data_IF_229346590050
#
_entry.id   IF_229346590050
#
_cell.length_a   1.000
_cell.length_b   1.000
_cell.length_c   1.000
_cell.angle_alpha   90.00
_cell.angle_beta   90.00
_cell.angle_gamma   90.00
#
_symmetry.space_group_name_H-M   'P 1'
#
loop_
_entity.id
_entity.type
_entity.pdbx_description
1 polymer ?
#
# COMPACT_ATOMS: atom_id res chain seq x y z
N UNK A 1 -5.75 1.17 55.90
CA UNK A 1 -4.51 0.56 54.84
C UNK A 1 -5.42 -0.83 54.21
N UNK A 2 -5.76 -0.90 53.64
CA UNK A 2 -6.52 -2.99 53.43
C UNK A 2 -5.91 -2.88 51.66
N UNK A 3 -4.43 -3.94 52.45
CA UNK A 3 -3.62 -4.66 51.11
C UNK A 3 -4.65 -5.40 50.38
N UNK A 4 -4.89 -4.93 48.68
CA UNK A 4 -5.54 -6.10 47.96
C UNK A 4 -4.08 -6.89 47.71
N UNK A 5 -4.83 -8.52 47.70
CA UNK A 5 -3.40 -9.46 47.37
C UNK A 5 -3.03 -9.41 45.52
N UNK A 6 -2.11 -9.29 45.18
CA UNK A 6 -1.50 -9.17 43.83
C UNK A 6 -1.74 -10.56 43.08
N UNK A 7 -2.81 -11.61 43.81
CA UNK A 7 -3.15 -13.05 43.23
C UNK A 7 -4.26 -12.48 42.62
N UNK A 8 -5.17 -11.21 42.06
CA UNK A 8 -6.53 -11.09 40.95
C UNK A 8 -5.83 -11.00 40.21
N UNK A 9 -4.53 -10.29 39.66
CA UNK A 9 -4.42 -9.99 38.35
C UNK A 9 -3.86 -10.78 38.01
N UNK A 10 -3.39 -12.01 37.87
CA UNK A 10 -2.77 -13.04 36.97
C UNK A 10 -3.88 -14.14 36.21
N UNK A 11 -4.83 -14.08 36.82
CA UNK A 11 -6.21 -15.14 36.53
C UNK A 11 -6.56 -14.52 35.68
N UNK A 12 -6.88 -13.28 35.19
CA UNK A 12 -7.44 -12.27 34.26
C UNK A 12 -6.52 -12.82 32.78
N UNK A 13 -5.31 -13.23 32.45
CA UNK A 13 -4.11 -13.41 31.64
C UNK A 13 -4.73 -14.91 30.82
N UNK A 14 -5.18 -15.66 31.46
CA UNK A 14 -4.86 -17.02 31.33
C UNK A 14 -6.12 -17.95 30.27
N UNK A 15 -7.07 -16.96 30.57
CA UNK A 15 -8.86 -17.21 30.05
C UNK A 15 -9.14 -16.62 28.85
N UNK A 16 -8.27 -16.13 27.99
CA UNK A 16 -8.19 -15.46 26.57
C UNK A 16 -7.38 -16.30 25.50
N UNK A 17 -7.09 -17.49 25.91
CA UNK A 17 -7.48 -18.68 24.83
C UNK A 17 -8.34 -19.00 24.08
N UNK A 18 -8.57 -17.93 23.49
CA UNK A 18 -9.85 -17.47 22.63
C UNK A 18 -9.55 -18.67 21.18
N UNK A 19 -10.65 -19.36 21.28
CA UNK A 19 -10.27 -19.85 20.07
C UNK A 19 -9.48 -19.02 18.95
N UNK A 20 -8.70 -19.32 18.11
CA UNK A 20 -8.10 -18.99 17.17
C UNK A 20 -9.11 -18.64 16.17
N UNK A 21 -9.53 -17.79 15.41
CA UNK A 21 -10.61 -17.31 14.45
C UNK A 21 -10.03 -18.23 13.03
N UNK A 22 -10.19 -19.19 12.93
CA UNK A 22 -9.70 -20.33 11.40
C UNK A 22 -9.79 -19.10 10.34
N UNK A 23 -9.14 -18.88 9.91
CA UNK A 23 -9.08 -18.74 8.21
C UNK A 23 -10.32 -18.89 7.54
N UNK A 24 -11.58 -18.60 7.55
CA UNK A 24 -12.61 -18.59 6.77
C UNK A 24 -12.25 -18.69 4.81
N UNK A 25 -11.12 -18.16 4.68
CA UNK A 25 -10.82 -18.55 3.46
C UNK A 25 -10.01 -20.00 3.23
N UNK A 26 -9.26 -21.04 4.55
CA UNK A 26 -8.26 -21.42 4.06
C UNK A 26 -8.69 -22.92 3.18
N UNK A 27 -7.82 -23.00 2.28
CA UNK A 27 -7.50 -24.03 1.31
C UNK A 27 -6.15 -24.89 0.85
N UNK A 28 -5.95 -26.20 1.67
CA UNK A 28 -5.28 -26.75 1.99
C UNK A 28 -3.91 -26.90 0.75
N UNK A 29 -4.68 -26.52 -0.45
CA UNK A 29 -3.85 -26.44 -1.97
C UNK A 29 -2.93 -25.42 -2.19
N UNK A 30 -3.31 -24.02 -1.59
CA UNK A 30 -2.98 -22.65 -1.86
C UNK A 30 -1.70 -22.74 -0.94
N UNK A 31 -0.43 -22.68 -0.83
CA UNK A 31 0.93 -22.47 0.23
C UNK A 31 1.19 -21.36 1.01
N UNK A 32 0.22 -20.29 0.16
CA UNK A 32 0.10 -19.45 0.98
C UNK A 32 -1.43 -18.99 2.48
N UNK A 33 -2.20 -19.65 2.29
CA UNK A 33 -3.01 -20.03 3.34
C UNK A 33 -2.62 -20.56 4.73
N UNK A 34 -2.89 -20.41 5.63
CA UNK A 34 -2.71 -20.89 6.53
C UNK A 34 -4.27 -21.09 7.60
N UNK A 35 -4.24 -22.03 8.64
CA UNK A 35 -5.33 -22.12 9.40
C UNK A 35 -5.60 -21.00 10.56
N UNK A 36 -4.71 -19.56 10.62
CA UNK A 36 -4.61 -18.72 11.42
C UNK A 36 -4.69 -17.49 10.37
N UNK A 37 -4.86 -17.46 9.13
CA UNK A 37 -4.60 -16.35 8.30
C UNK A 37 -3.58 -16.58 6.99
N UNK A 38 -2.71 -16.12 6.71
CA UNK A 38 -1.62 -16.14 5.52
C UNK A 38 -0.64 -16.01 5.56
N UNK A 39 0.75 -16.52 4.85
CA UNK A 39 2.24 -16.23 4.71
C UNK A 39 2.51 -15.68 3.40
N UNK A 40 3.52 -15.36 3.76
CA UNK A 40 4.22 -15.13 2.44
C UNK A 40 4.45 -16.50 1.40
N UNK A 41 4.77 -16.59 -0.08
CA UNK A 41 5.31 -17.41 -0.70
C UNK A 41 7.03 -17.81 -0.43
N UNK A 42 7.22 -16.52 -0.22
CA UNK A 42 8.81 -16.92 0.32
C UNK A 42 9.58 -16.46 1.34
N UNK A 43 10.51 -17.35 2.19
CA UNK A 43 11.00 -16.68 3.24
C UNK A 43 11.69 -14.99 3.07
N UNK A 44 11.77 -14.93 4.54
CA UNK A 44 12.18 -13.36 4.68
C UNK A 44 13.98 -13.34 4.57
N UNK A 45 14.54 -12.12 3.50
CA UNK A 45 15.97 -12.45 3.84
C UNK A 45 16.90 -12.46 5.01
N UNK A 46 18.09 -13.27 4.63
CA UNK A 46 18.78 -13.72 5.95
C UNK A 46 19.67 -12.67 6.74
N UNK A 47 19.89 -11.45 5.25
CA UNK A 47 20.73 -10.38 5.46
C UNK A 47 19.84 -9.48 5.98
N UNK A 48 18.48 -9.37 6.31
CA UNK A 48 17.46 -8.53 6.84
C UNK A 48 17.03 -8.68 8.04
N UNK A 49 17.75 -9.59 9.40
CA UNK A 49 17.37 -9.74 10.49
C UNK A 49 17.17 -8.62 11.20
N UNK A 50 16.05 -8.84 11.93
CA UNK A 50 15.91 -7.81 13.01
C UNK A 50 16.53 -8.27 14.59
N UNK A 51 17.44 -7.42 14.86
CA UNK A 51 18.01 -7.84 16.27
C UNK A 51 17.14 -8.36 17.44
N UNK A 52 17.60 -9.49 17.97
CA UNK A 52 16.72 -9.65 18.98
C UNK A 52 16.84 -8.78 20.34
N UNK A 53 15.87 -8.21 20.23
CA UNK A 53 15.90 -7.20 21.73
C UNK A 53 14.83 -8.16 22.68
N UNK A 54 15.31 -7.66 23.56
CA UNK A 54 14.48 -8.40 24.73
C UNK A 54 13.32 -7.46 24.89
N UNK A 55 12.40 -7.97 25.49
CA UNK A 55 10.99 -7.98 26.17
C UNK A 55 10.85 -6.31 26.50
N UNK A 56 11.64 -5.71 27.18
CA UNK A 56 11.56 -4.52 27.41
C UNK A 56 12.52 -3.31 26.75
N UNK A 57 13.47 -4.18 26.19
CA UNK A 57 14.22 -3.23 24.84
C UNK A 57 12.92 -3.23 23.76
N UNK A 58 12.21 -4.18 23.44
CA UNK A 58 11.25 -4.30 22.13
C UNK A 58 9.92 -3.30 22.21
N UNK A 59 9.63 -2.94 23.57
CA UNK A 59 8.63 -2.20 23.84
C UNK A 59 9.12 -1.14 23.85
N UNK A 60 10.32 -0.65 24.51
CA UNK A 60 10.68 0.62 24.48
C UNK A 60 11.06 1.39 22.69
N UNK A 61 11.98 0.20 22.08
CA UNK A 61 12.00 0.68 20.64
C UNK A 61 10.72 1.23 20.11
N UNK A 62 9.58 0.48 20.54
CA UNK A 62 8.52 0.44 20.04
C UNK A 62 7.39 2.21 20.19
N UNK A 63 7.80 2.07 21.71
CA UNK A 63 7.29 3.39 21.90
C UNK A 63 8.27 4.47 21.31
N UNK A 64 9.48 4.48 21.15
CA UNK A 64 10.56 5.41 20.97
C UNK A 64 10.26 5.57 19.45
N UNK A 65 9.93 4.80 18.70
CA UNK A 65 9.30 4.71 17.47
C UNK A 65 8.65 5.43 17.08
N UNK A 66 7.28 5.50 18.27
CA UNK A 66 5.89 6.53 18.11
C UNK A 66 6.25 8.07 18.18
N UNK A 67 7.17 8.18 19.43
CA UNK A 67 7.95 9.28 20.22
C UNK A 67 9.06 9.94 19.59
N UNK A 68 9.52 9.14 18.86
CA UNK A 68 10.64 10.05 18.33
C UNK A 68 10.33 11.34 17.00
N UNK A 69 11.28 12.03 17.22
CA UNK A 69 10.86 13.18 17.39
C UNK A 69 10.71 13.39 15.16
N UNK A 70 9.57 14.10 15.31
CA UNK A 70 9.47 14.61 13.92
C UNK A 70 10.87 15.14 13.38
N UNK A 71 11.44 16.22 13.71
CA UNK A 71 12.21 16.73 13.11
C UNK A 71 13.45 15.87 13.13
N UNK A 72 13.71 14.43 13.67
CA UNK A 72 15.29 13.31 12.95
C UNK A 72 14.43 13.47 11.66
N UNK A 73 12.99 13.29 11.10
CA UNK A 73 12.43 12.59 10.10
C UNK A 73 12.24 13.65 8.89
N UNK A 74 12.09 15.01 9.25
CA UNK A 74 12.06 15.92 8.51
C UNK A 74 12.84 16.01 7.22
N UNK A 75 12.33 16.44 6.37
CA UNK A 75 13.13 16.83 5.20
C UNK A 75 13.87 17.71 5.17
N UNK A 76 15.08 17.09 4.17
CA UNK A 76 15.88 18.34 4.23
C UNK A 76 15.57 19.56 3.47
N UNK A 77 14.89 18.85 2.44
CA UNK A 77 14.23 20.29 1.48
C UNK A 77 12.61 20.53 1.40
N UNK A 78 12.13 20.78 1.27
CA UNK A 78 10.51 21.00 1.23
C UNK A 78 10.37 19.55 0.08
N UNK A 79 8.88 18.78 0.52
CA UNK A 79 8.46 17.68 0.00
C UNK A 79 7.81 18.57 -1.55
N UNK A 80 8.32 17.86 -2.76
CA UNK A 80 7.88 18.41 -3.83
C UNK A 80 6.14 18.49 -4.33
N UNK A 81 5.36 19.55 -4.37
CA UNK A 81 3.69 19.45 -4.63
C UNK A 81 3.99 20.41 -6.06
N UNK A 82 2.73 20.16 -6.17
CA UNK A 82 1.85 20.95 -7.35
C UNK A 82 0.67 20.92 -7.06
N UNK A 83 -0.22 22.18 -7.63
CA UNK A 83 -1.68 22.36 -7.63
C UNK A 83 -2.33 21.76 -9.01
N UNK A 84 -3.19 20.36 -8.92
CA UNK A 84 -3.72 19.80 -9.34
C UNK A 84 -4.08 20.34 -10.87
N UNK A 85 -4.12 19.42 -12.10
CA UNK A 85 -4.99 19.82 -13.25
C UNK A 85 -6.02 19.30 -12.97
N UNK A 86 -6.91 19.63 -12.51
CA UNK A 86 -8.82 19.99 -12.09
C UNK A 86 -9.04 19.30 -13.15
N UNK A 87 -8.33 20.57 -14.45
CA UNK A 87 -9.36 20.45 -15.85
C UNK A 87 -9.36 19.32 -16.29
N UNK A 88 -8.06 19.46 -16.64
CA UNK A 88 -7.52 17.52 -17.36
C UNK A 88 -8.06 16.33 -16.34
N UNK A 89 -7.95 16.47 -15.09
CA UNK A 89 -8.65 15.13 -14.48
C UNK A 89 -9.53 15.06 -14.49
N UNK A 90 -10.38 16.26 -14.33
CA UNK A 90 -12.08 15.75 -14.82
C UNK A 90 -12.55 15.99 -15.84
N UNK A 91 -11.97 16.58 -17.10
CA UNK A 91 -12.24 16.47 -18.27
C UNK A 91 -11.27 14.77 -19.15
N UNK A 92 -11.16 14.07 -18.50
CA UNK A 92 -9.81 12.97 -19.38
C UNK A 92 -11.13 12.00 -19.68
N UNK A 93 -10.86 11.82 -20.68
CA UNK A 93 -11.69 9.43 -21.09
C UNK A 93 -10.83 9.32 -22.09
N UNK A 94 -9.43 9.41 -22.66
CA UNK A 94 -8.71 8.84 -23.53
C UNK A 94 -7.36 8.71 -23.34
N UNK A 95 -7.18 9.46 -22.19
CA UNK A 95 -5.30 9.05 -22.47
C UNK A 95 -5.17 8.87 -20.52
N UNK A 96 -4.27 7.61 -21.07
CA UNK A 96 -3.88 7.02 -19.96
C UNK A 96 -2.78 7.65 -18.50
N UNK A 97 -3.20 8.30 -17.33
CA UNK A 97 -2.85 9.02 -16.69
C UNK A 97 -2.99 8.71 -15.35
N UNK A 98 -1.61 9.39 -14.87
CA UNK A 98 -1.60 8.59 -13.02
C UNK A 98 -1.16 10.23 -12.61
N UNK A 99 -1.94 10.50 -11.45
CA UNK A 99 -1.96 11.57 -10.60
C UNK A 99 -1.62 11.26 -9.23
N UNK A 100 -0.35 11.69 -8.19
CA UNK A 100 -0.26 11.06 -7.04
C UNK A 100 -0.55 11.74 -6.23
N UNK A 101 -1.33 11.24 -5.49
CA UNK A 101 -1.90 12.30 -4.15
C UNK A 101 -1.37 12.45 -2.95
N UNK A 102 -0.44 11.78 -3.28
CA UNK A 102 0.58 11.01 -1.92
C UNK A 102 0.15 9.76 -1.15
N UNK A 103 1.67 9.62 -0.45
CA UNK A 103 2.19 8.22 0.30
C UNK A 103 1.79 7.33 -1.06
N UNK A 104 0.91 5.78 -1.08
CA UNK A 104 0.54 5.22 -1.87
C UNK A 104 -1.01 5.10 -2.85
N UNK A 105 -1.44 6.51 -2.31
CA UNK A 105 -2.56 6.67 -3.11
C UNK A 105 -2.61 7.52 -4.59
N UNK A 106 -3.21 6.77 -5.56
CA UNK A 106 -2.93 7.49 -7.05
C UNK A 106 -4.18 7.19 -7.30
N UNK A 107 -4.75 8.44 -8.28
CA UNK A 107 -5.89 8.09 -9.34
C UNK A 107 -5.16 7.98 -10.60
N UNK A 108 -5.45 6.32 -10.97
CA UNK A 108 -5.44 6.07 -12.96
C UNK A 108 -6.76 6.24 -13.36
N UNK A 109 -6.79 7.05 -14.01
CA UNK A 109 -7.44 7.12 -15.22
C UNK A 109 -6.96 6.38 -16.41
N UNK A 110 -7.97 5.49 -17.02
CA UNK A 110 -7.00 4.08 -17.66
C UNK A 110 -7.56 4.69 -19.49
N UNK A 111 -7.33 6.33 -20.02
CA UNK A 111 -7.77 6.50 -20.88
C UNK A 111 -8.87 5.59 -21.89
N UNK A 112 -9.85 5.02 -20.98
CA UNK A 112 -11.02 4.67 -21.19
C UNK A 112 -12.14 5.33 -20.81
N UNK A 113 -12.19 6.19 -20.08
CA UNK A 113 -13.02 6.82 -19.20
C UNK A 113 -13.34 6.34 -18.09
N UNK A 114 -12.26 5.35 -17.45
CA UNK A 114 -12.43 4.54 -16.00
C UNK A 114 -11.24 5.05 -15.26
N UNK A 115 -12.25 5.62 -14.47
CA UNK A 115 -11.10 6.28 -12.55
C UNK A 115 -10.84 4.77 -12.07
N UNK A 116 -9.46 4.66 -11.85
CA UNK A 116 -9.58 3.27 -10.85
C UNK A 116 -9.03 4.44 -9.42
N UNK A 117 -9.18 4.24 -8.08
CA UNK A 117 -8.35 4.70 -7.20
C UNK A 117 -7.45 3.75 -5.78
N UNK A 118 -6.09 4.03 -6.50
CA UNK A 118 -5.26 2.76 -5.12
C UNK A 118 -5.21 3.58 -3.81
N UNK A 119 -5.29 2.64 -3.02
CA UNK A 119 -4.90 2.66 -1.97
C UNK A 119 -5.63 4.11 -0.89
N UNK A 120 -6.98 4.51 -1.17
CA UNK A 120 -7.34 5.97 -0.64
C UNK A 120 -6.99 6.27 0.58
N UNK A 121 -5.84 7.05 0.96
CA UNK A 121 -5.94 7.50 2.69
C UNK A 121 -5.68 8.91 2.62
N UNK A 122 -7.02 9.26 2.79
CA UNK A 122 -6.85 11.20 3.33
C UNK A 122 -6.98 11.80 4.77
N UNK A 123 -6.22 10.84 5.56
CA UNK A 123 -6.15 10.58 6.87
C UNK A 123 -5.48 11.89 7.11
N UNK A 124 -5.21 12.51 8.54
CA UNK A 124 -4.54 13.21 9.08
C UNK A 124 -3.08 12.14 9.54
N UNK A 125 -3.71 10.95 9.97
CA UNK A 125 -2.62 10.49 10.30
C UNK A 125 -2.94 8.71 10.00
N UNK A 126 -1.56 7.99 10.00
CA UNK A 126 -1.85 6.55 9.44
C UNK A 126 -1.94 5.79 10.83
N UNK A 127 -2.91 6.02 11.47
CA UNK A 127 -3.24 5.25 13.19
C UNK A 127 -4.89 5.13 13.12
N UNK A 128 -4.87 4.09 13.90
CA UNK A 128 -6.56 3.88 14.72
C UNK A 128 -6.80 5.45 15.60
N UNK A 129 -5.56 5.89 15.91
CA UNK A 129 -5.68 7.22 16.87
C UNK A 129 -5.60 8.31 15.99
N UNK A 130 -6.52 9.24 16.50
CA UNK A 130 -6.79 10.41 15.63
C UNK A 130 -5.86 11.78 16.45
N UNK A 131 -5.40 11.27 17.40
CA UNK A 131 -3.96 12.45 18.37
C UNK A 131 -2.29 11.33 18.34
N UNK A 132 -2.42 10.50 17.70
CA UNK A 132 -0.98 9.49 17.75
C UNK A 132 -0.72 9.25 16.58
N UNK A 133 0.29 8.67 16.44
CA UNK A 133 0.83 7.89 15.27
C UNK A 133 1.46 8.90 14.40
N UNK A 134 1.73 8.16 12.70
CA UNK A 134 2.54 9.19 11.85
C UNK A 134 1.72 10.21 11.41
N UNK A 135 1.99 11.01 11.29
CA UNK A 135 1.23 12.21 10.69
C UNK A 135 1.49 12.53 9.86
N UNK A 136 0.52 13.00 8.83
CA UNK A 136 0.59 13.81 7.34
C UNK A 136 1.67 14.65 7.36
N UNK A 137 2.73 15.15 6.57
CA UNK A 137 3.26 15.73 6.51
C UNK A 137 2.76 17.17 5.64
N UNK A 138 2.24 16.65 4.89
CA UNK A 138 1.27 17.70 3.34
C UNK A 138 0.09 17.49 3.12
N UNK A 139 -0.75 18.47 3.14
CA UNK A 139 -2.20 17.76 2.17
C UNK A 139 -2.30 17.09 1.31
N UNK A 140 -3.29 16.02 1.16
CA UNK A 140 -3.07 15.63 -0.26
C UNK A 140 -3.42 16.06 -1.27
N UNK A 141 -2.79 16.09 -2.52
CA UNK A 141 -2.42 16.12 -3.82
C UNK A 141 -3.96 16.99 -4.34
N UNK A 142 -4.81 16.06 -4.63
CA UNK A 142 -6.14 16.34 -4.82
C UNK A 142 -6.73 15.99 -3.71
N UNK A 143 -8.20 16.94 -3.30
CA UNK A 143 -8.70 17.24 -1.94
C UNK A 143 -9.94 15.63 -2.32
N UNK A 144 -10.36 14.73 -1.58
CA UNK A 144 -11.48 14.08 -1.92
C UNK A 144 -12.53 14.10 -2.58
N UNK A 145 -13.04 15.72 -2.32
CA UNK A 145 -14.09 16.57 -3.04
C UNK A 145 -13.83 17.16 -4.29
N UNK A 146 -12.62 17.42 -4.17
CA UNK A 146 -12.22 17.60 -5.95
C UNK A 146 -11.54 16.21 -6.95
N UNK A 147 -12.08 15.00 -6.44
CA UNK A 147 -11.34 13.76 -7.05
C UNK A 147 -12.88 13.95 -8.40
N UNK A 148 -12.24 13.21 -9.56
CA UNK A 148 -13.95 13.05 -10.52
C UNK A 148 -14.41 11.56 -10.34
N UNK A 149 -15.32 11.34 -10.35
CA UNK A 149 -16.12 10.45 -10.22
C UNK A 149 -15.36 9.03 -10.08
N UNK A 150 -15.23 8.09 -8.92
CA UNK A 150 -14.12 6.84 -8.90
C UNK A 150 -15.16 5.34 -9.33
N UNK A 151 -14.59 4.69 -10.01
CA UNK A 151 -15.48 3.28 -10.69
C UNK A 151 -15.16 2.41 -10.05
N UNK A 152 -13.88 2.36 -9.65
CA UNK A 152 -13.29 1.14 -9.29
C UNK A 152 -12.05 1.80 -8.34
N UNK A 153 -12.56 1.00 -6.62
CA UNK A 153 -11.10 1.33 -5.66
C UNK A 153 -10.41 -0.05 -5.21
N UNK A 154 -8.86 -0.09 -5.49
CA UNK A 154 -8.17 -1.31 -5.22
C UNK A 154 -7.61 -0.81 -3.93
N UNK A 155 -7.64 -1.86 -3.16
CA UNK A 155 -6.63 -1.96 -1.65
C UNK A 155 -5.92 -2.99 -1.67
N UNK A 156 -4.64 -2.74 -1.37
CA UNK A 156 -3.16 -3.67 -1.48
C UNK A 156 -3.47 -4.33 -0.30
N UNK A 157 -3.74 -4.00 1.32
CA UNK A 157 -3.78 -4.42 2.18
C UNK A 157 -4.34 -4.07 3.22
N UNK A 158 -4.57 -4.44 4.60
CA UNK A 158 -4.75 -3.57 5.67
C UNK A 158 -4.46 -2.73 6.68
N UNK A 159 -3.11 -2.22 6.32
CA UNK A 159 -2.40 -1.33 7.31
C UNK A 159 -3.09 -0.27 7.07
N UNK A 160 -3.19 1.27 8.75
CA UNK A 160 -3.67 2.21 7.66
C UNK A 160 -3.43 3.38 7.41
N UNK A 161 -2.55 2.96 6.22
CA UNK A 161 -1.30 4.14 5.34
C UNK A 161 -2.10 3.69 4.23
N UNK A 162 -3.00 2.62 4.35
CA UNK A 162 -3.57 2.06 2.72
C UNK A 162 -4.93 1.80 3.09
N UNK A 163 -5.20 1.44 4.04
CA UNK A 163 -6.83 1.39 4.16
C UNK A 163 -7.10 2.21 5.47
N UNK A 164 -7.99 3.23 4.50
CA UNK A 164 -8.74 4.39 5.69
C UNK A 164 -10.35 4.24 5.56
N UNK A 165 -10.86 4.01 6.92
CA UNK A 165 -12.50 3.84 6.95
C UNK A 165 -13.12 5.10 6.58
N UNK A 166 -12.72 6.04 6.73
CA UNK A 166 -13.32 7.54 7.01
C UNK A 166 -13.23 7.79 5.20
N UNK A 167 -12.28 8.06 4.93
CA UNK A 167 -11.69 8.19 3.36
C UNK A 167 -12.14 6.68 2.38
N UNK A 168 -12.91 5.71 2.34
CA UNK A 168 -13.48 5.12 1.56
C UNK A 168 -15.08 5.17 2.20
N UNK A 169 -15.62 5.52 3.34
CA UNK A 169 -17.02 5.89 3.38
C UNK A 169 -17.20 6.86 2.66
N UNK A 170 -16.42 7.91 2.60
CA UNK A 170 -16.76 9.07 1.70
C UNK A 170 -16.99 9.00 0.19
N UNK A 171 -16.14 7.88 -0.58
CA UNK A 171 -16.02 7.43 -1.85
C UNK A 171 -17.46 6.83 -1.94
N UNK A 172 -17.33 6.01 -1.04
CA UNK A 172 -18.66 5.22 -1.27
C UNK A 172 -20.12 5.70 -1.31
N UNK A 173 -20.09 7.05 -0.77
CA UNK A 173 -20.96 8.08 -0.45
C UNK A 173 -20.96 8.94 -2.13
N UNK A 174 -20.00 8.84 -3.06
CA UNK A 174 -19.99 10.22 -3.93
C UNK A 174 -21.26 10.06 -4.91
N UNK A 175 -21.02 11.40 -5.36
CA UNK A 175 -22.23 11.18 -6.85
C UNK A 175 -21.83 10.59 -7.85
N UNK A 176 -23.07 9.93 -8.14
CA UNK A 176 -23.24 8.66 -9.67
C UNK A 176 -23.15 7.67 -8.75
N UNK A 177 -23.07 7.15 -7.98
CA UNK A 177 -23.09 6.11 -7.51
C UNK A 177 -21.87 5.81 -6.43
N UNK A 178 -21.90 4.16 -5.94
CA UNK A 178 -20.71 3.70 -5.16
C UNK A 178 -19.52 2.94 -5.88
N UNK A 179 -18.13 3.12 -5.87
CA UNK A 179 -17.60 2.76 -6.47
C UNK A 179 -17.21 1.03 -6.32
N UNK A 180 -16.66 0.26 -7.24
CA UNK A 180 -16.33 -1.13 -6.99
C UNK A 180 -15.58 -1.34 -5.55
N UNK A 181 -15.12 -1.44 -5.08
CA UNK A 181 -14.31 -1.72 -3.82
C UNK A 181 -13.51 -3.52 -4.16
N UNK A 182 -12.41 -3.31 -4.56
CA UNK A 182 -11.60 -4.68 -5.26
C UNK A 182 -10.44 -4.60 -4.21
N UNK A 183 -10.46 -5.95 -3.23
CA UNK A 183 -9.64 -6.24 -2.00
C UNK A 183 -9.05 -7.31 -1.99
N UNK A 184 -8.17 -7.69 -1.49
CA UNK A 184 -7.40 -9.34 -1.09
C UNK A 184 -8.77 -9.66 -0.25
N UNK A 185 -8.34 -11.55 -0.05
CA UNK A 185 -8.95 -11.67 1.17
C UNK A 185 -8.63 -11.42 2.44
N UNK A 186 -10.07 -11.41 2.64
CA UNK A 186 -9.90 -10.91 4.52
C UNK A 186 -10.49 -9.32 5.08
N UNK A 187 -10.08 -8.24 3.72
CA UNK A 187 -10.15 -6.82 3.65
C UNK A 187 -11.78 -7.07 3.16
N UNK A 188 -12.48 -7.83 2.44
CA UNK A 188 -13.44 -7.70 2.13
C UNK A 188 -14.71 -7.95 3.30
N UNK A 189 -14.43 -8.81 4.14
CA UNK A 189 -15.50 -8.58 5.45
C UNK A 189 -15.01 -7.41 6.12
N UNK A 190 -13.89 -6.70 6.31
CA UNK A 190 -13.76 -5.50 6.55
C UNK A 190 -14.64 -4.46 6.25
N UNK A 191 -14.51 -4.12 4.88
CA UNK A 191 -15.17 -3.37 3.95
C UNK A 191 -16.36 -3.40 4.35
N UNK A 192 -16.92 -4.29 4.43
CA UNK A 192 -18.60 -5.29 4.72
C UNK A 192 -19.22 -4.58 5.78
N UNK A 193 -18.46 -4.22 6.78
CA UNK A 193 -18.61 -4.16 7.91
C UNK A 193 -18.36 -2.77 8.36
N UNK A 194 -17.29 -2.64 7.78
CA UNK A 194 -16.77 -0.98 8.04
C UNK A 194 -17.18 0.25 7.29
N UNK A 195 -17.53 0.22 6.00
CA UNK A 195 -17.77 0.93 4.77
C UNK A 195 -19.26 1.02 4.14
N UNK A 196 -19.49 -0.43 3.82
CA UNK A 196 -20.57 -0.76 2.39
C UNK A 196 -22.11 -0.74 3.93
N UNK A 197 -22.12 -1.22 4.86
CA UNK A 197 -22.71 -1.35 6.06
C UNK A 197 -23.65 -2.80 5.67
N UNK A 198 -23.19 -3.55 5.56
CA UNK A 198 -23.47 -4.72 5.01
C UNK A 198 -23.68 -5.21 4.06
N UNK A 199 -23.76 -4.05 3.21
CA UNK A 199 -23.72 -4.80 1.15
C UNK A 199 -22.40 -4.93 0.81
N UNK A 200 -22.66 -6.41 0.35
CA UNK A 200 -22.02 -6.70 -0.77
C UNK A 200 -21.71 -6.73 -2.05
N UNK A 201 -22.88 -6.34 -2.86
CA UNK A 201 -22.94 -6.13 -4.12
C UNK A 201 -22.16 -5.62 -4.91
N UNK A 202 -20.93 -4.43 -3.96
CA UNK A 202 -20.16 -3.90 -4.82
C UNK A 202 -18.58 -3.92 -4.35
N UNK A 203 -18.51 -5.24 -3.73
CA UNK A 203 -17.29 -6.01 -3.20
C UNK A 203 -16.93 -6.81 -3.73
N UNK A 204 -15.48 -7.14 -4.75
CA UNK A 204 -15.15 -8.04 -4.95
C UNK A 204 -13.68 -8.73 -4.18
N UNK A 205 -13.98 -9.98 -3.66
CA UNK A 205 -12.62 -10.06 -3.13
C UNK A 205 -11.51 -11.24 -3.62
N UNK A 206 -10.18 -10.77 -4.27
CA UNK A 206 -9.42 -11.59 -5.23
C UNK A 206 -8.29 -12.61 -4.11
N UNK A 207 -7.94 -13.63 -4.13
CA UNK A 207 -7.09 -14.66 -3.91
C UNK A 207 -5.58 -13.72 -4.30
N UNK A 208 -4.54 -14.13 -4.33
CA UNK A 208 -3.18 -14.35 -5.18
C UNK A 208 -3.42 -15.13 -6.78
N UNK A 209 -3.19 -14.09 -7.88
CA UNK A 209 -3.28 -14.55 -9.02
C UNK A 209 -4.80 -14.39 -9.20
N UNK A 210 -6.07 -14.33 -8.91
CA UNK A 210 -7.44 -14.51 -9.15
C UNK A 210 -7.55 -13.40 -10.18
N UNK A 211 -8.37 -12.76 -10.91
CA UNK A 211 -8.38 -11.30 -11.67
C UNK A 211 -10.08 -11.35 -11.18
N UNK A 212 -10.51 -9.95 -11.51
CA UNK A 212 -11.65 -9.89 -12.10
C UNK A 212 -11.83 -8.84 -12.82
N UNK A 213 -12.99 -8.71 -13.63
CA UNK A 213 -13.00 -7.93 -14.84
C UNK A 213 -14.05 -6.64 -14.72
N UNK A 214 -13.35 -5.44 -15.12
CA UNK A 214 -14.39 -3.99 -14.64
C UNK A 214 -14.22 -3.22 -16.04
N UNK A 215 -15.23 -3.37 -17.01
CA UNK A 215 -14.96 -2.70 -18.19
C UNK A 215 -14.30 -2.85 -19.59
N UNK A 216 -14.13 -4.33 -19.52
CA UNK A 216 -12.97 -4.53 -20.72
C UNK A 216 -11.39 -4.20 -19.68
N UNK A 217 -11.28 -3.79 -18.42
CA UNK A 217 -9.96 -3.80 -17.50
C UNK A 217 -10.11 -5.10 -17.06
N UNK A 218 -8.73 -5.54 -17.29
CA UNK A 218 -8.50 -6.86 -16.21
C UNK A 218 -7.58 -6.29 -14.61
N UNK A 219 -8.08 -6.57 -13.52
CA UNK A 219 -7.78 -6.52 -12.34
C UNK A 219 -6.88 -7.89 -11.63
N UNK A 220 -5.66 -7.65 -11.65
CA UNK A 220 -5.23 -8.88 -10.67
C UNK A 220 -4.62 -8.27 -9.52
N UNK A 221 -4.96 -9.45 -8.88
CA UNK A 221 -3.99 -9.64 -7.22
C UNK A 221 -2.96 -10.32 -7.16
N UNK A 222 -1.51 -9.85 -7.18
CA UNK A 222 0.02 -10.23 -7.83
C UNK A 222 0.01 -10.84 -6.14
N UNK A 223 0.88 -11.60 -6.06
CA UNK A 223 1.74 -11.64 -4.95
C UNK A 223 2.66 -10.71 -4.42
N UNK A 224 3.19 -10.03 -2.98
CA UNK A 224 4.19 -9.52 -2.94
C UNK A 224 4.49 -10.20 -1.48
N UNK A 225 6.03 -9.66 -1.36
CA UNK A 225 6.46 -10.08 0.34
C UNK A 225 5.64 -9.06 0.93
N UNK A 226 5.24 -9.26 1.77
CA UNK A 226 4.77 -8.16 3.02
C UNK A 226 3.92 -9.23 3.90
N UNK A 227 3.00 -8.02 5.01
CA UNK A 227 2.43 -8.98 5.87
C UNK A 227 0.98 -7.55 6.09
N UNK A 228 0.16 -8.02 6.67
CA UNK A 228 -1.23 -7.23 7.35
C UNK A 228 -1.54 -7.52 8.95
N UNK A 229 -1.92 -6.12 9.30
CA UNK A 229 -2.40 -6.38 10.68
C UNK A 229 -2.92 -4.48 10.55
N UNK A 230 -4.14 -4.46 11.73
CA UNK A 230 -4.75 -3.42 12.19
C UNK A 230 -4.86 -3.43 13.56
N UNK A 231 -4.57 -4.49 14.21
CA UNK A 231 -4.73 -4.44 15.55
C UNK A 231 -3.60 -5.34 16.18
N UNK A 232 -2.71 -5.19 17.70
CA UNK A 232 -1.77 -6.22 17.66
C UNK A 232 -2.29 -8.21 17.82
N UNK A 233 -3.43 -8.03 17.82
CA UNK A 233 -4.26 -9.71 17.16
C UNK A 233 -4.36 -10.65 16.04
N UNK A 234 -4.64 -9.17 15.13
CA UNK A 234 -5.04 -9.62 13.69
C UNK A 234 -4.20 -9.76 12.51
N UNK A 235 -2.82 -9.88 13.22
CA UNK A 235 -1.37 -9.78 12.33
C UNK A 235 -1.47 -11.32 10.95
N UNK A 236 -1.78 -11.02 9.67
CA UNK A 236 -1.85 -11.86 8.74
C UNK A 236 -3.29 -12.68 8.71
N UNK A 237 -4.43 -12.17 9.09
CA UNK A 237 -5.51 -12.65 9.37
C UNK A 237 -6.09 -12.42 8.08
N UNK A 238 -5.61 -10.83 7.50
CA UNK A 238 -6.14 -10.37 6.09
C UNK A 238 -5.42 -10.65 4.92
N UNK A 239 -5.55 -10.97 3.68
CA UNK A 239 -4.26 -11.49 2.58
C UNK A 239 -3.78 -9.61 2.33
N UNK A 240 -2.82 -9.95 1.75
CA UNK A 240 -2.42 -8.40 0.77
C UNK A 240 -1.62 -8.64 -0.69
N UNK A 241 -1.40 -7.31 -1.28
CA UNK A 241 -0.83 -7.63 -2.42
C UNK A 241 -0.65 -6.41 -3.08
N UNK A 242 0.30 -6.76 -4.62
CA UNK A 242 0.04 -5.90 -5.61
C UNK A 242 -0.84 -5.74 -6.67
N UNK A 243 -1.36 -4.82 -7.38
CA UNK A 243 -2.13 -5.13 -8.89
C UNK A 243 -1.62 -4.97 -10.19
N UNK A 244 -2.12 -5.88 -10.86
CA UNK A 244 -1.48 -5.55 -12.51
C UNK A 244 -3.22 -5.54 -12.86
N UNK A 245 -3.12 -3.69 -13.83
CA UNK A 245 -4.37 -3.50 -14.54
C UNK A 245 -3.78 -3.70 -15.53
N UNK A 246 -4.80 -4.36 -16.53
CA UNK A 246 -4.08 -4.79 -17.93
C UNK A 246 -5.26 -4.68 -18.63
N UNK A 247 -5.24 -4.09 -20.01
CA UNK A 247 -6.04 -3.81 -21.42
C UNK A 247 -4.83 -3.89 -22.52
N UNK A 248 -5.76 -4.46 -23.45
CA UNK A 248 -5.24 -4.16 -24.89
C UNK A 248 -4.33 -2.44 -25.08
N UNK A 249 -3.21 -2.66 -25.60
CA UNK A 249 -2.46 -1.72 -25.50
C UNK A 249 -1.97 -0.43 -24.39
N UNK A 250 -2.36 -1.33 -22.99
CA UNK A 250 -1.75 -0.41 -22.07
C UNK A 250 -1.93 -1.25 -20.58
N UNK A 251 -1.05 -1.42 -19.60
CA UNK A 251 -0.79 -2.19 -18.44
C UNK A 251 -0.18 -1.44 -17.51
N UNK A 252 -0.30 -1.64 -16.78
CA UNK A 252 -0.07 -0.34 -15.36
C UNK A 252 -0.20 -1.79 -13.88
N UNK A 253 0.86 -1.81 -13.07
CA UNK A 253 1.93 -2.18 -11.93
C UNK A 253 1.81 -1.28 -11.29
N UNK A 254 0.61 -1.52 -9.97
CA UNK A 254 0.70 -0.98 -8.44
C UNK A 254 1.22 -1.88 -7.83
N UNK A 255 2.57 -1.77 -6.73
CA UNK A 255 3.47 -2.72 -5.90
C UNK A 255 2.36 -2.73 -4.46
N UNK A 256 1.34 -2.19 -3.93
CA UNK A 256 1.21 -2.26 -2.73
C UNK A 256 2.65 -2.07 -2.04
N UNK A 257 2.86 -2.17 -0.94
CA UNK A 257 4.03 -2.54 0.18
C UNK A 257 4.95 -4.01 -0.16
N UNK A 258 5.88 -4.08 -0.36
CA UNK A 258 6.26 -5.12 -0.70
C UNK A 258 7.78 -5.18 -0.22
N UNK A 259 8.96 -6.29 0.23
CA UNK A 259 10.44 -6.14 -0.05
C UNK A 259 10.19 -7.20 -0.84
N UNK A 260 11.50 -7.21 -1.54
CA UNK A 260 12.09 -7.99 -2.57
C UNK A 260 12.29 -9.81 -2.29
N UNK A 261 11.57 -10.34 -3.08
CA UNK A 261 11.32 -11.42 -3.24
C UNK A 261 11.07 -12.11 -4.72
N UNK A 262 11.04 -13.12 -4.79
CA UNK A 262 11.37 -14.31 -5.59
C UNK A 262 9.70 -13.89 -6.67
N UNK A 263 8.54 -13.55 -5.91
CA UNK A 263 7.27 -12.98 -6.57
C UNK A 263 7.38 -12.00 -7.41
N UNK A 264 8.68 -11.14 -7.53
CA UNK A 264 8.90 -10.38 -8.69
C UNK A 264 9.12 -11.18 -9.57
N UNK A 265 10.10 -12.41 -9.69
CA UNK A 265 10.67 -13.20 -11.00
C UNK A 265 9.34 -13.92 -11.55
N UNK A 266 8.20 -14.83 -10.54
CA UNK A 266 7.01 -15.03 -10.59
C UNK A 266 5.82 -14.59 -11.38
N UNK A 267 5.72 -12.79 -11.14
CA UNK A 267 4.99 -11.83 -11.51
C UNK A 267 6.18 -11.78 -13.37
N UNK A 268 7.00 -11.54 -13.38
CA UNK A 268 8.18 -11.16 -14.56
C UNK A 268 7.55 -12.28 -15.96
N UNK A 269 7.33 -13.83 -14.91
CA UNK A 269 6.89 -14.60 -16.25
C UNK A 269 5.59 -14.79 -16.55
N UNK A 270 4.80 -14.40 -15.55
CA UNK A 270 3.37 -13.93 -15.97
C UNK A 270 2.92 -13.13 -17.05
N UNK A 271 3.78 -11.60 -17.33
CA UNK A 271 3.39 -10.21 -17.72
C UNK A 271 4.34 -10.59 -18.76
N UNK A 272 4.21 -10.08 -20.11
CA UNK A 272 5.29 -9.51 -20.64
C UNK A 272 5.81 -7.83 -20.56
N UNK A 273 5.96 -7.70 -19.27
CA UNK A 273 6.56 -6.06 -18.71
C UNK A 273 5.11 -4.95 -18.69
N UNK A 274 5.40 -3.63 -18.51
CA UNK A 274 4.24 -3.07 -17.94
C UNK A 274 4.82 -1.64 -18.67
N UNK A 275 3.77 -1.20 -19.19
CA UNK A 275 3.68 0.77 -19.79
C UNK A 275 4.32 1.70 -18.42
N UNK A 276 3.49 1.44 -17.34
CA UNK A 276 3.23 2.04 -16.57
C UNK A 276 3.54 1.24 -14.77
N UNK A 277 4.52 1.39 -14.36
CA UNK A 277 4.25 1.26 -12.41
C UNK A 277 4.30 2.60 -11.48
N UNK A 278 3.16 2.00 -10.50
CA UNK A 278 4.12 2.59 -8.97
C UNK A 278 4.80 1.56 -8.56
N UNK A 279 5.61 1.97 -7.78
CA UNK A 279 6.73 0.97 -6.92
C UNK A 279 7.07 1.87 -5.57
N UNK A 280 6.86 0.92 -4.25
CA UNK A 280 7.42 1.48 -3.17
C UNK A 280 8.93 1.73 -3.29
N UNK A 281 9.43 2.79 -2.43
CA UNK A 281 10.50 3.51 -2.24
C UNK A 281 10.97 3.80 -0.60
N UNK A 282 9.73 3.82 -0.11
CA UNK A 282 10.44 4.51 1.17
C UNK A 282 10.10 3.54 2.32
N UNK A 283 10.11 3.91 3.19
CA UNK A 283 10.17 3.02 4.83
C UNK A 283 10.97 1.49 4.96
N UNK A 284 12.39 2.05 4.42
CA UNK A 284 13.04 0.56 4.22
C UNK A 284 14.70 0.95 5.14
N UNK A 285 14.22 1.63 6.20
CA UNK A 285 15.58 1.96 7.11
C UNK A 285 14.08 1.41 8.82
N UNK A 286 14.59 1.20 9.39
CA UNK A 286 16.15 0.12 9.70
C UNK A 286 16.25 -0.93 8.35
N UNK A 287 17.16 -1.32 8.24
CA UNK A 287 17.88 -2.81 7.20
C UNK A 287 16.63 -3.70 7.26
N UNK A 288 16.12 -4.00 8.82
CA UNK A 288 15.20 -4.90 8.71
C UNK A 288 13.72 -4.99 8.01
N UNK A 289 13.47 -3.86 7.65
CA UNK A 289 12.32 -3.05 7.58
C UNK A 289 11.83 -3.78 5.67
N UNK A 290 13.44 -3.70 5.25
CA UNK A 290 13.33 -4.48 3.86
C UNK A 290 12.51 -5.70 3.54
N UNK A 291 12.52 -6.16 4.27
CA UNK A 291 12.01 -7.79 4.12
C UNK A 291 10.39 -7.27 4.02
N UNK A 292 9.85 -6.08 4.46
CA UNK A 292 8.51 -5.71 4.17
C UNK A 292 8.35 -4.53 3.38
N UNK A 293 9.78 -3.98 2.61
CA UNK A 293 9.49 -2.61 2.11
C UNK A 293 11.05 -2.23 1.50
N UNK A 294 11.15 -2.21 0.02
CA UNK A 294 12.37 -2.23 -0.31
C UNK A 294 12.81 -0.82 -0.49
N UNK A 295 14.59 -1.04 -0.56
CA UNK A 295 14.89 0.16 -0.94
C UNK A 295 14.40 0.63 -2.30
N UNK A 296 15.08 2.13 -2.43
CA UNK A 296 15.00 2.49 -3.98
C UNK A 296 15.77 1.93 -4.41
N UNK A 297 17.28 1.16 -4.43
CA UNK A 297 18.09 0.16 -4.95
C UNK A 297 17.29 -0.94 -5.72
N UNK A 298 16.50 -1.42 -4.62
CA UNK A 298 15.99 -2.84 -5.01
C UNK A 298 14.82 -2.58 -5.70
N UNK A 299 13.81 -1.63 -5.62
CA UNK A 299 12.66 -0.97 -6.42
C UNK A 299 13.25 -0.77 -7.76
N UNK A 300 14.72 -0.39 -8.24
CA UNK A 300 15.05 -0.02 -9.45
C UNK A 300 15.35 -1.52 -10.19
N UNK A 301 15.99 -2.26 -9.34
CA UNK A 301 16.13 -3.78 -9.57
C UNK A 301 14.84 -4.30 -10.30
N UNK A 302 13.16 -3.87 -9.50
CA UNK A 302 11.97 -4.67 -9.57
C UNK A 302 11.62 -3.71 -10.97
N UNK A 303 11.74 -2.66 -11.04
CA UNK A 303 11.24 -2.12 -12.72
C UNK A 303 12.43 -2.67 -13.99
N UNK A 304 13.46 -3.01 -13.35
CA UNK A 304 14.41 -3.97 -14.82
C UNK A 304 13.43 -5.29 -14.22
N UNK A 305 13.44 -5.98 -13.81
CA UNK A 305 13.01 -6.95 -13.59
C UNK A 305 11.82 -7.37 -14.18
N UNK A 306 11.09 -6.22 -13.75
CA UNK A 306 9.71 -6.40 -14.61
C UNK A 306 9.42 -5.91 -15.71
N UNK A 307 10.87 -5.38 -16.70
CA UNK A 307 10.61 -5.07 -17.77
C UNK A 307 9.39 -3.69 -18.13
N UNK A 308 9.63 -3.20 -16.92
CA UNK A 308 8.59 -1.43 -16.70
C UNK A 308 9.20 -0.62 -17.66
N UNK A 309 8.35 0.07 -18.61
CA UNK A 309 8.71 0.78 -19.15
C UNK A 309 8.90 2.46 -18.93
N UNK A 310 7.90 2.46 -17.60
CA UNK A 310 7.91 3.90 -16.95
C UNK A 310 7.35 3.54 -15.23
N UNK A 311 8.38 3.95 -14.19
CA UNK A 311 7.87 3.92 -13.16
C UNK A 311 8.15 5.34 -12.01
N UNK A 312 7.33 5.37 -11.68
CA UNK A 312 7.03 6.35 -10.19
C UNK A 312 7.38 5.71 -9.01
N UNK A 313 8.28 6.38 -7.94
CA UNK A 313 8.14 5.74 -6.39
C UNK A 313 7.68 6.57 -5.56
N UNK A 314 6.97 5.44 -5.34
CA UNK A 314 5.75 5.94 -3.89
C UNK A 314 6.14 5.68 -2.68
N UNK A 315 5.17 5.54 -1.92
CA UNK A 315 5.53 5.32 -0.09
C UNK A 315 6.77 6.14 0.41
N UNK A 316 6.47 7.54 0.21
CA UNK A 316 7.62 8.66 0.47
C UNK A 316 6.52 9.76 0.99
N UNK A 317 7.45 10.99 1.17
CA UNK A 317 7.40 11.96 1.17
C UNK A 317 5.86 12.59 2.07
N UNK A 318 5.07 11.26 2.56
CA UNK A 318 3.63 11.74 2.96
C UNK A 318 3.29 11.53 4.57
N UNK A 319 3.75 10.35 5.15
CA UNK A 319 3.43 9.60 6.31
C UNK A 319 4.99 9.08 6.80
N UNK A 320 5.67 9.72 8.10
CA UNK A 320 7.25 9.16 8.32
C UNK A 320 7.01 7.70 9.01
N UNK A 321 7.06 6.84 8.28
CA UNK A 321 6.77 5.28 8.24
C UNK A 321 8.36 4.21 8.19
N UNK A 322 9.06 5.35 8.13
CA UNK A 322 10.93 4.31 8.08
C UNK A 322 11.07 5.65 9.22
N UNK A 323 12.31 4.66 9.56
CA UNK A 323 13.65 6.03 10.03
C UNK A 323 14.52 6.81 9.16
N UNK A 324 14.24 7.05 7.68
CA UNK A 324 14.61 7.67 6.98
C UNK A 324 14.14 8.86 6.78
N UNK A 325 14.63 10.27 6.49
CA UNK A 325 13.70 11.53 6.72
C UNK A 325 12.57 11.58 5.13
N UNK A 326 12.09 12.19 5.18
CA UNK A 326 10.84 11.93 4.28
C UNK A 326 11.06 12.23 2.64
N UNK A 327 12.57 12.98 2.56
CA UNK A 327 12.85 13.28 1.26
C UNK A 327 14.04 12.58 0.90
N UNK A 328 14.62 11.28 1.86
CA UNK A 328 15.74 10.53 1.32
C UNK A 328 15.73 9.58 0.25
N UNK A 329 14.30 8.80 0.54
CA UNK A 329 13.23 7.69 -0.53
C UNK A 329 13.98 8.45 -1.69
N UNK A 330 13.51 10.01 -2.16
CA UNK A 330 13.58 10.25 -3.64
C UNK A 330 15.03 10.34 -3.90
N UNK A 331 15.93 10.77 -2.91
CA UNK A 331 17.84 11.40 -3.39
C UNK A 331 18.09 9.70 -3.60
N UNK A 332 17.78 8.59 -2.86
CA UNK A 332 18.26 7.54 -2.69
C UNK A 332 17.96 6.74 -3.87
N UNK A 333 16.56 7.13 -4.99
CA UNK A 333 16.32 6.91 -5.71
C UNK A 333 17.25 7.26 -6.91
N UNK A 334 17.58 8.42 -6.85
CA UNK A 334 18.42 9.19 -7.79
C UNK A 334 19.66 8.70 -7.93
N UNK A 335 20.30 8.54 -7.12
CA UNK A 335 21.89 7.66 -6.64
C UNK A 335 21.49 6.46 -7.48
N UNK A 336 20.45 5.28 -6.97
CA UNK A 336 20.46 3.65 -7.72
C UNK A 336 19.74 3.96 -8.85
N UNK A 337 19.13 4.30 -9.68
CA UNK A 337 18.95 4.70 -10.99
C UNK A 337 20.12 4.64 -11.73
N UNK A 338 21.08 6.15 -11.26
CA UNK A 338 22.39 6.36 -12.11
C UNK A 338 22.96 4.98 -11.73
N UNK A 339 23.19 4.65 -10.66
CA UNK A 339 24.53 3.29 -10.71
C UNK A 339 23.94 2.19 -11.23
N UNK A 340 22.00 1.88 -11.75
CA UNK A 340 21.86 0.82 -12.50
C UNK A 340 21.75 1.29 -13.79
N UNK A 341 21.93 2.08 -14.28
CA UNK A 341 22.05 2.63 -15.50
C UNK A 341 20.83 2.87 -16.27
N UNK A 342 19.41 3.29 -15.16
CA UNK A 342 18.34 3.23 -15.92
C UNK A 342 17.91 5.07 -15.73
N UNK A 343 17.48 5.40 -17.15
CA UNK A 343 17.16 6.74 -17.14
C UNK A 343 16.20 7.37 -15.93
N UNK A 344 16.60 8.96 -16.09
CA UNK A 344 15.65 9.96 -15.44
C UNK A 344 14.25 9.61 -15.34
N UNK A 345 13.86 9.72 -16.78
CA UNK A 345 12.30 9.33 -17.60
C UNK A 345 12.19 7.87 -17.31
N UNK A 346 12.53 6.78 -16.60
CA UNK A 346 12.28 5.47 -16.87
C UNK A 346 12.10 5.23 -15.31
N UNK A 347 12.18 5.88 -14.38
CA UNK A 347 11.93 5.77 -13.24
C UNK A 347 12.53 6.62 -12.48
N UNK A 348 11.21 7.87 -11.86
CA UNK A 348 11.35 9.06 -11.34
C UNK A 348 10.13 9.02 -10.01
N UNK A 349 10.68 9.98 -9.52
CA UNK A 349 9.71 10.60 -8.35
C UNK A 349 8.34 11.40 -8.84
N UNK A 350 7.40 12.03 -8.82
CA UNK A 350 6.43 12.85 -8.89
C UNK A 350 6.53 13.40 -7.71
N UNK A 351 5.80 14.58 -7.90
CA UNK A 351 5.38 15.78 -6.83
C UNK A 351 3.85 15.62 -6.75
N UNK A 352 3.63 16.00 -5.67
CA UNK A 352 2.21 15.59 -5.05
C UNK A 352 1.36 16.74 -5.71
N UNK A 353 0.24 15.95 -5.97
CA UNK A 353 -0.63 16.61 -7.14
C UNK A 353 -0.48 16.84 -8.85
N UNK A 354 0.97 16.16 -8.88
CA UNK A 354 1.40 16.17 -10.14
C UNK A 354 0.36 14.88 -10.80
N UNK A 355 0.29 14.82 -12.58
CA UNK A 355 -0.55 14.15 -13.15
C UNK A 355 0.87 13.62 -14.16
N UNK A 356 0.75 12.38 -14.46
CA UNK A 356 2.00 11.87 -15.81
C UNK A 356 0.95 11.04 -16.43
N UNK A 357 0.95 11.81 -17.80
CA UNK A 357 -0.01 11.51 -19.21
C UNK A 357 1.13 10.33 -19.47
N UNK A 358 0.55 9.40 -19.60
CA UNK A 358 1.48 8.25 -20.44
C UNK A 358 1.42 8.71 -21.58
N UNK A 359 2.14 8.63 -22.62
CA UNK A 359 2.26 8.72 -23.96
C UNK A 359 1.96 7.19 -24.46
N UNK A 360 1.36 7.03 -25.87
CA UNK A 360 0.79 6.05 -26.55
C UNK A 360 1.31 4.76 -26.27
N UNK A 361 0.49 3.51 -26.85
CA UNK A 361 0.87 2.25 -26.14
C UNK A 361 2.18 1.43 -26.84
N UNK A 362 2.73 0.20 -25.92
CA UNK A 362 3.34 -0.28 -27.21
C UNK A 362 2.86 -0.44 -28.22
#
# INVERSE_FOLDING_TARGET
>A
MRIVPASLILILVLLGAGCANQNPYFDSNKPHHRLEGFANNYPNNPAYQRPKLGFFEGWAARIRNWTEDEAERAPSAPIPTVAPDLAFIHANRDTPALTWIGHATFLFQTGTGVNLLFDPVFDERASPLSFAGPKRHQPPGVAIADLPRIDVVLISHSHYDHLSRDSLRQLYRQAGGPPLLVAPLGVDRWLEKNVTGGDRSRIVRLDWWDKTVYQGLELHLLPVHHWSARSLWDRNETLWGGFAVTRPGHSFFFSGDLGYSKDIQDIAARFDGFDLAAIGIGAYQPVWYRNSHVSPDEAVRIHRELRVRRSVGMHWGTYPMGQERLDQAAIDLAIARKAQGVADDEFFSMKIGETYRSSAPR
#
